data_IF_057852555188
#
_entry.id   IF_057852555188
#
_cell.length_a   1.000
_cell.length_b   1.000
_cell.length_c   1.000
_cell.angle_alpha   90.00
_cell.angle_beta   90.00
_cell.angle_gamma   90.00
#
_symmetry.space_group_name_H-M   'P 1'
#
loop_
_entity.id
_entity.type
_entity.pdbx_description
1 polymer ?
#
# COMPACT_ATOMS: atom_id res chain seq x y z
N UNK A 1 3.96 9.41 -11.54
CA UNK A 1 4.16 8.16 -10.67
C UNK A 1 3.79 8.51 -9.27
N UNK A 2 2.64 7.78 -9.01
CA UNK A 2 2.21 7.68 -7.62
C UNK A 2 2.97 6.64 -6.70
N UNK A 3 3.59 6.43 -5.51
CA UNK A 3 4.36 5.70 -4.85
C UNK A 3 3.62 5.31 -3.36
N UNK A 4 2.29 4.65 -2.88
CA UNK A 4 1.70 4.93 -1.76
C UNK A 4 2.11 3.94 -1.12
N UNK A 5 3.17 4.44 -0.33
CA UNK A 5 3.92 3.59 0.94
C UNK A 5 3.66 3.90 1.96
N UNK A 6 2.79 4.97 2.20
CA UNK A 6 2.39 5.54 3.86
C UNK A 6 1.36 4.29 4.49
N UNK A 7 1.90 4.23 5.43
CA UNK A 7 0.63 3.61 6.71
C UNK A 7 -0.37 4.34 6.60
N UNK A 8 -1.37 4.37 6.51
CA UNK A 8 -3.02 5.13 6.73
C UNK A 8 -3.37 4.55 7.17
N UNK A 9 -4.31 5.54 8.55
CA UNK A 9 -4.77 4.86 9.14
C UNK A 9 -6.28 4.35 8.39
N UNK A 10 -6.80 3.58 8.79
CA UNK A 10 -8.38 3.16 8.36
C UNK A 10 -8.86 3.52 8.45
N UNK A 11 -9.63 4.26 10.24
CA UNK A 11 -9.66 4.72 11.33
C UNK A 11 -9.52 6.03 11.59
N UNK A 12 -10.36 6.96 11.51
CA UNK A 12 -10.22 8.53 12.48
C UNK A 12 -11.41 9.05 13.43
N UNK A 13 -11.06 10.05 14.50
CA UNK A 13 -11.84 10.39 14.96
C UNK A 13 -12.33 12.12 14.51
N UNK A 14 -13.41 12.13 13.75
CA UNK A 14 -13.98 13.42 13.02
C UNK A 14 -13.52 14.60 14.24
N UNK A 15 -13.37 15.79 13.62
CA UNK A 15 -13.12 16.82 14.36
C UNK A 15 -14.10 17.27 15.05
N UNK A 16 -15.47 17.10 14.90
CA UNK A 16 -16.65 17.92 15.51
C UNK A 16 -16.92 16.74 16.94
N UNK A 17 -16.30 15.44 17.38
CA UNK A 17 -16.13 14.33 18.10
C UNK A 17 -15.37 14.71 18.83
N UNK A 18 -14.14 15.35 18.29
CA UNK A 18 -12.54 15.47 19.01
C UNK A 18 -12.14 15.92 20.44
N UNK A 19 -12.38 15.48 21.30
CA UNK A 19 -11.99 15.86 22.53
C UNK A 19 -11.35 17.44 22.58
N UNK A 20 -11.31 18.63 23.02
CA UNK A 20 -10.73 19.42 23.26
C UNK A 20 -9.46 19.26 24.49
N UNK A 21 -9.72 18.42 25.65
CA UNK A 21 -8.79 18.11 26.65
C UNK A 21 -8.34 16.91 26.65
N UNK A 22 -7.53 16.05 27.10
CA UNK A 22 -7.21 15.45 27.76
C UNK A 22 -8.02 14.30 28.19
N UNK A 23 -8.17 12.92 28.10
CA UNK A 23 -8.84 12.41 28.88
C UNK A 23 -8.34 11.98 29.64
N UNK A 24 -9.43 11.78 30.92
CA UNK A 24 -9.08 11.60 32.23
C UNK A 24 -9.11 10.08 32.25
N UNK A 25 -8.39 9.51 33.31
CA UNK A 25 -8.51 7.81 33.87
C UNK A 25 -8.92 7.58 34.66
N UNK A 26 -9.21 8.53 35.13
CA UNK A 26 -10.36 7.90 36.77
C UNK A 26 -11.97 7.75 36.80
N UNK A 27 -12.31 8.03 35.71
CA UNK A 27 -13.58 7.71 35.33
C UNK A 27 -14.63 6.28 34.42
N UNK A 28 -14.01 5.16 34.63
CA UNK A 28 -13.83 3.74 34.38
C UNK A 28 -12.87 3.28 33.19
N UNK A 29 -13.57 2.10 32.69
CA UNK A 29 -12.77 1.90 31.41
C UNK A 29 -13.12 2.84 30.03
N UNK A 30 -11.89 2.84 29.69
CA UNK A 30 -11.90 3.82 27.97
C UNK A 30 -12.65 2.34 27.12
N UNK A 31 -13.60 3.72 26.17
CA UNK A 31 -14.00 3.08 25.17
C UNK A 31 -13.80 4.36 24.22
N UNK A 32 -13.04 3.86 23.42
CA UNK A 32 -12.75 5.02 21.82
C UNK A 32 -13.88 4.28 20.69
N UNK A 33 -14.44 5.58 20.20
CA UNK A 33 -15.13 4.90 18.89
C UNK A 33 -14.40 5.61 18.17
N UNK A 34 -14.40 5.17 16.60
CA UNK A 34 -13.74 5.81 15.30
C UNK A 34 -14.75 5.51 14.42
N UNK A 35 -14.27 6.32 13.11
CA UNK A 35 -15.21 6.38 11.97
C UNK A 35 -14.24 5.66 11.12
N UNK A 36 -14.86 4.83 9.98
CA UNK A 36 -13.76 4.80 8.94
C UNK A 36 -13.27 5.79 7.97
N UNK A 37 -12.09 5.66 7.72
CA UNK A 37 -11.64 6.82 6.83
C UNK A 37 -12.16 6.50 5.30
N UNK A 38 -12.29 7.83 4.84
CA UNK A 38 -12.83 7.45 3.62
C UNK A 38 -11.50 7.08 2.57
N UNK A 39 -11.80 6.33 1.24
CA UNK A 39 -11.41 5.60 0.69
C UNK A 39 -10.84 6.63 -0.37
N UNK A 40 -9.86 7.33 -0.17
CA UNK A 40 -8.88 8.38 -0.97
C UNK A 40 -8.25 7.55 -2.19
N UNK A 41 -8.07 6.18 -2.98
CA UNK A 41 -7.57 6.24 -3.90
C UNK A 41 -8.34 6.36 -5.10
N UNK A 42 -9.75 5.91 -4.80
CA UNK A 42 -10.86 6.11 -5.97
C UNK A 42 -10.74 7.52 -6.59
N UNK A 43 -10.90 8.55 -6.06
CA UNK A 43 -10.78 9.81 -6.65
C UNK A 43 -9.53 10.09 -6.81
N UNK A 44 -8.63 9.61 -6.50
CA UNK A 44 -6.74 10.08 -6.80
C UNK A 44 -7.15 8.96 -8.28
N UNK A 45 -7.18 8.09 -8.28
CA UNK A 45 -7.08 6.92 -10.11
C UNK A 45 -8.45 7.80 -11.01
N UNK A 46 -9.28 7.94 -10.49
CA UNK A 46 -10.73 8.62 -11.54
C UNK A 46 -10.79 9.98 -11.83
N UNK A 47 -9.94 10.83 -10.89
CA UNK A 47 -10.89 12.25 -10.75
C UNK A 47 -9.49 13.34 -10.58
N UNK A 48 -8.55 13.18 -9.38
CA UNK A 48 -7.25 13.91 -9.45
C UNK A 48 -5.87 13.56 -10.28
N UNK A 49 -5.83 12.40 -10.88
CA UNK A 49 -4.57 11.99 -11.63
C UNK A 49 -4.67 10.86 -12.49
N UNK A 50 -6.24 11.07 -13.43
CA UNK A 50 -6.45 9.70 -14.05
C UNK A 50 -5.76 8.99 -15.28
N UNK A 51 -4.00 10.26 -15.55
CA UNK A 51 -3.27 9.73 -16.56
C UNK A 51 -1.86 9.03 -15.55
N UNK A 52 -2.41 8.89 -14.88
CA UNK A 52 -0.62 8.49 -13.51
C UNK A 52 -0.97 7.45 -13.57
N UNK A 53 0.19 6.75 -13.62
CA UNK A 53 0.91 5.03 -12.88
C UNK A 53 0.57 5.67 -11.47
N UNK A 54 -0.27 4.55 -10.86
CA UNK A 54 -0.63 4.78 -9.61
C UNK A 54 0.20 3.33 -8.72
N UNK A 55 1.07 3.87 -7.88
CA UNK A 55 1.24 2.25 -7.42
C UNK A 55 0.52 2.34 -5.99
N UNK A 56 0.22 1.22 -5.33
CA UNK A 56 -0.13 0.84 -3.62
C UNK A 56 0.55 -0.26 -3.09
N UNK A 57 0.74 0.02 -1.76
CA UNK A 57 0.96 -1.06 -1.14
C UNK A 57 0.21 -2.02 0.31
N UNK A 58 0.40 -2.95 0.06
CA UNK A 58 -0.23 -3.82 0.83
C UNK A 58 0.66 -4.47 1.80
N UNK A 59 0.70 -4.22 3.05
CA UNK A 59 1.14 -5.03 4.27
C UNK A 59 0.13 -6.00 4.80
N UNK A 60 0.55 -7.01 5.22
CA UNK A 60 -0.68 -7.93 5.77
C UNK A 60 0.45 -9.32 6.76
N UNK A 61 0.06 -9.59 8.02
CA UNK A 61 0.83 -10.60 8.71
C UNK A 61 0.45 -11.65 8.47
N UNK A 62 -1.03 -11.84 7.81
CA UNK A 62 -0.88 -13.35 6.93
C UNK A 62 -1.32 -13.61 5.69
N UNK A 63 -0.25 -14.34 5.65
CA UNK A 63 0.18 -14.70 3.68
C UNK A 63 -0.76 -15.17 3.29
N UNK A 64 -2.26 -15.65 3.94
CA UNK A 64 -3.23 -16.35 3.05
C UNK A 64 -4.24 -15.21 2.43
N UNK A 65 -3.93 -14.30 3.00
CA UNK A 65 -5.08 -13.22 2.81
C UNK A 65 -4.59 -12.38 1.74
N UNK A 66 -3.11 -11.91 1.82
CA UNK A 66 -2.52 -11.00 1.12
C UNK A 66 -2.40 -10.49 -0.59
N UNK A 67 -2.34 -11.75 -1.02
CA UNK A 67 -2.49 -11.83 -2.62
C UNK A 67 -4.46 -11.71 -3.04
N UNK A 68 -5.15 -12.11 -2.31
CA UNK A 68 -6.88 -11.78 -2.13
C UNK A 68 -7.17 -10.22 -2.20
N UNK A 69 -6.74 -10.15 -1.08
CA UNK A 69 -6.38 -8.41 -0.60
C UNK A 69 -6.10 -7.55 -1.44
N UNK A 70 -4.57 -7.63 -1.98
CA UNK A 70 -4.33 -6.85 -3.05
C UNK A 70 -5.26 -7.12 -4.24
N UNK A 71 -5.65 -7.96 -5.05
CA UNK A 71 -6.59 -8.42 -5.93
C UNK A 71 -7.81 -7.48 -5.46
N UNK A 72 -8.64 -7.26 -4.82
CA UNK A 72 -9.39 -6.71 -4.45
C UNK A 72 -9.59 -5.52 -4.36
N UNK A 73 -7.77 -4.91 -3.87
CA UNK A 73 -7.57 -3.49 -4.36
C UNK A 73 -7.48 -2.94 -5.60
N UNK A 74 -6.77 -3.51 -6.38
CA UNK A 74 -6.89 -3.67 -8.16
C UNK A 74 -8.27 -3.10 -8.32
N UNK A 75 -9.01 -4.33 -8.28
CA UNK A 75 -10.35 -4.17 -8.48
C UNK A 75 -11.39 -2.99 -8.38
N UNK A 76 -11.68 -2.74 -6.99
CA UNK A 76 -11.81 -1.78 -6.47
C UNK A 76 -11.58 0.01 -6.80
N UNK A 77 -9.98 0.03 -6.73
CA UNK A 77 -9.61 1.14 -6.93
C UNK A 77 -9.09 0.83 -8.43
N UNK A 78 -9.13 0.58 -9.09
CA UNK A 78 -8.54 0.41 -11.07
C UNK A 78 -7.22 1.25 -10.50
N UNK A 79 -6.46 0.84 -10.39
CA UNK A 79 -5.08 1.42 -10.43
C UNK A 79 -4.12 0.33 -10.80
N UNK A 80 -2.71 0.39 -11.06
CA UNK A 80 -2.10 -0.20 -11.99
C UNK A 80 -1.43 -1.71 -11.45
N UNK A 81 -0.71 -1.31 -10.15
CA UNK A 81 0.25 -1.87 -9.51
C UNK A 81 -0.29 -1.68 -8.51
N UNK A 82 -0.46 -3.01 -7.21
CA UNK A 82 0.00 -3.21 -5.80
C UNK A 82 1.52 -3.96 -5.34
N UNK A 83 2.61 -3.09 -4.60
CA UNK A 83 3.33 -4.05 -4.08
C UNK A 83 2.42 -5.10 -2.73
N UNK A 84 3.14 -6.34 -2.89
CA UNK A 84 2.45 -7.16 -1.42
C UNK A 84 3.72 -7.35 -0.67
N UNK A 85 3.95 -7.40 0.48
CA UNK A 85 4.21 -7.67 1.51
C UNK A 85 3.99 -8.08 3.13
N UNK A 86 4.38 -9.33 3.43
CA UNK A 86 3.97 -9.59 4.90
C UNK A 86 5.36 -9.11 6.03
N UNK A 87 4.85 -8.63 7.15
CA UNK A 87 5.18 -7.68 7.95
C UNK A 87 6.78 -8.23 8.58
N UNK A 88 6.74 -9.78 8.59
CA UNK A 88 8.18 -10.37 9.16
C UNK A 88 9.68 -10.24 7.78
N UNK A 89 8.49 -10.27 6.47
CA UNK A 89 9.82 -10.10 5.69
C UNK A 89 10.00 -9.26 4.98
N UNK A 90 9.24 -8.10 4.95
CA UNK A 90 8.82 -6.85 3.80
C UNK A 90 10.28 -6.55 3.49
N UNK A 91 11.37 -6.41 4.60
CA UNK A 91 12.59 -5.97 3.99
C UNK A 91 13.45 -7.00 2.49
N UNK A 92 12.96 -8.06 2.75
CA UNK A 92 13.71 -9.09 1.61
C UNK A 92 12.97 -9.74 0.99
N UNK A 93 11.56 -9.65 0.81
CA UNK A 93 10.63 -9.82 0.16
C UNK A 93 9.23 -9.25 0.06
N UNK A 94 8.68 -9.21 -1.40
CA UNK A 94 7.74 -8.79 -1.97
C UNK A 94 6.91 -9.20 -2.82
N UNK A 95 5.86 -9.10 -3.12
CA UNK A 95 5.32 -9.70 -4.52
C UNK A 95 4.14 -8.61 -5.06
N UNK A 96 4.73 -8.40 -6.15
CA UNK A 96 4.51 -7.21 -7.36
C UNK A 96 3.27 -7.80 -7.58
N UNK A 97 2.14 -7.17 -7.43
CA UNK A 97 0.69 -7.49 -8.04
C UNK A 97 -0.13 -6.84 -9.25
N UNK A 98 0.26 -7.70 -10.53
CA UNK A 98 -0.70 -6.42 -11.48
C UNK A 98 -2.48 -6.98 -11.88
N UNK A 99 -3.11 -6.37 -12.63
CA UNK A 99 -4.58 -6.99 -12.72
C UNK A 99 -4.11 -8.60 -13.27
N UNK A 100 -3.08 -8.88 -14.25
CA UNK A 100 -2.93 -9.81 -15.31
C UNK A 100 -2.00 -10.67 -15.13
N UNK A 101 -1.36 -10.45 -13.28
CA UNK A 101 0.19 -11.02 -13.12
C UNK A 101 0.55 -10.87 -11.40
N UNK A 102 1.19 -11.61 -11.36
CA UNK A 102 1.90 -11.81 -9.96
C UNK A 102 3.25 -12.20 -10.02
N UNK A 103 4.11 -10.99 -9.57
CA UNK A 103 6.03 -11.65 -9.81
C UNK A 103 6.60 -11.06 -8.35
N UNK A 104 6.74 -12.58 -7.65
CA UNK A 104 7.87 -12.52 -6.88
C UNK A 104 9.20 -11.87 -6.72
N UNK A 105 9.59 -10.86 -5.82
CA UNK A 105 10.92 -10.27 -6.10
C UNK A 105 11.57 -10.53 -4.79
N UNK A 106 12.44 -11.09 -4.74
CA UNK A 106 13.26 -11.65 -2.82
C UNK A 106 15.13 -11.15 -3.13
N UNK A 107 15.42 -10.71 -2.24
CA UNK A 107 16.80 -10.74 -1.87
C UNK A 107 17.20 -12.41 -1.30
N UNK A 108 18.51 -12.68 -2.33
CA UNK A 108 19.82 -13.77 -2.08
C UNK A 108 20.01 -13.69 -0.92
N UNK A 109 20.73 -14.50 -0.16
CA UNK A 109 21.64 -13.99 0.92
C UNK A 109 22.68 -13.35 0.69
N UNK A 110 23.20 -13.64 -0.31
CA UNK A 110 24.62 -13.06 -1.27
C UNK A 110 24.22 -11.37 -1.40
N UNK A 111 23.29 -10.90 -2.01
CA UNK A 111 22.83 -9.65 -2.31
C UNK A 111 22.48 -9.03 -0.65
N UNK A 112 21.77 -9.76 0.45
CA UNK A 112 21.87 -9.20 2.15
C UNK A 112 23.16 -8.86 2.29
N UNK A 113 23.77 -9.54 2.33
CA UNK A 113 25.51 -10.07 2.16
C UNK A 113 26.83 -8.69 2.11
N UNK A 114 25.85 -8.23 0.28
CA UNK A 114 26.61 -7.27 0.57
C UNK A 114 25.85 -5.51 0.32
N UNK A 115 25.28 -5.99 1.17
CA UNK A 115 23.65 -4.57 2.15
C UNK A 115 23.11 -4.29 0.99
N UNK A 116 22.33 -4.56 -0.14
CA UNK A 116 21.11 -4.53 -0.88
C UNK A 116 20.06 -4.33 -0.27
N UNK A 117 19.07 -3.17 -0.85
CA UNK A 117 17.76 -3.39 -0.33
C UNK A 117 16.82 -3.85 -1.28
N UNK A 118 15.75 -4.03 -0.50
CA UNK A 118 14.57 -4.37 -1.54
C UNK A 118 14.03 -3.69 -2.82
N UNK A 119 13.89 -1.92 -2.24
CA UNK A 119 13.97 -1.33 -2.72
C UNK A 119 14.24 -1.46 -4.32
N UNK A 120 15.44 -1.40 -3.96
CA UNK A 120 16.45 -2.10 -5.31
C UNK A 120 15.69 -2.54 -6.53
N UNK A 121 15.38 -3.39 -5.82
CA UNK A 121 14.60 -4.22 -7.02
C UNK A 121 13.26 -4.03 -7.51
N UNK A 122 12.28 -3.55 -6.30
CA UNK A 122 11.02 -3.10 -6.44
C UNK A 122 11.33 -2.15 -7.76
N UNK A 123 12.28 -0.89 -7.38
CA UNK A 123 12.21 0.50 -8.06
C UNK A 123 12.39 0.25 -9.50
N UNK A 124 13.62 -0.66 -9.53
CA UNK A 124 14.14 -1.25 -10.93
C UNK A 124 12.99 -1.86 -11.71
N UNK A 125 12.05 -2.95 -10.96
CA UNK A 125 11.01 -3.38 -11.72
C UNK A 125 9.78 -2.35 -12.32
N UNK A 126 9.51 -1.69 -11.13
CA UNK A 126 8.06 -0.51 -11.02
C UNK A 126 8.62 0.29 -12.38
N UNK A 127 10.46 0.75 -12.47
CA UNK A 127 10.55 2.02 -13.64
C UNK A 127 10.56 1.16 -15.01
N UNK A 128 10.41 -0.19 -14.96
CA UNK A 128 10.38 -0.94 -16.72
C UNK A 128 8.87 -1.19 -16.82
N UNK A 129 7.76 -1.06 -15.76
CA UNK A 129 6.19 -1.08 -15.91
C UNK A 129 5.86 0.50 -16.15
N UNK A 130 6.53 1.27 -15.51
CA UNK A 130 6.22 2.65 -15.67
C UNK A 130 6.16 2.99 -17.37
N UNK A 131 7.53 2.72 -17.54
CA UNK A 131 8.15 2.74 -19.16
C UNK A 131 6.93 2.53 -20.14
N UNK A 132 6.64 1.17 -19.75
CA UNK A 132 5.79 0.27 -20.93
C UNK A 132 4.33 1.22 -20.49
N UNK A 133 3.89 1.90 -19.47
CA UNK A 133 2.84 2.51 -19.29
C UNK A 133 2.54 3.74 -19.97
N UNK A 134 3.60 4.34 -20.54
CA UNK A 134 4.56 6.00 -21.00
C UNK A 134 3.72 5.14 -22.59
N UNK A 135 4.28 4.38 -22.90
CA UNK A 135 4.64 4.04 -24.24
C UNK A 135 3.25 3.41 -24.86
N UNK A 136 2.58 2.91 -23.74
CA UNK A 136 1.03 2.66 -24.67
C UNK A 136 0.19 3.92 -24.53
N UNK A 137 0.58 4.70 -23.84
CA UNK A 137 -0.31 5.85 -24.13
C UNK A 137 0.14 6.96 -24.98
N UNK A 138 0.72 6.86 -25.56
CA UNK A 138 1.32 7.59 -27.38
C UNK A 138 0.82 6.94 -28.29
#
# INVERSE_FOLDING_TARGET
MFYLAAAVSDFYIPVSEMPEHKIQSSEGPLQITMKMVPKMLSPLVRDWAPEAFVISFKLETDPQILLDKSRQALEKYRHQVVVANVLESQRTSVIIVTRDSQTPLSLSDEEVAQGMEIEEKIVSYLQGQHTAFIERKE
#
